data_IF_319714843447
#
_entry.id   IF_319714843447
#
_cell.length_a   1.000
_cell.length_b   1.000
_cell.length_c   1.000
_cell.angle_alpha   90.00
_cell.angle_beta   90.00
_cell.angle_gamma   90.00
#
_symmetry.space_group_name_H-M   'P 1'
#
loop_
_entity.id
_entity.type
_entity.pdbx_description
1 polymer ?
#
# COMPACT_ATOMS: atom_id res chain seq x y z
N UNK A 1 -32.59 -5.89 -32.96
CA UNK A 1 -31.98 -5.67 -31.61
C UNK A 1 -33.87 -5.45 -30.85
N UNK A 2 -34.69 -4.57 -31.46
CA UNK A 2 -36.30 -5.23 -30.79
C UNK A 2 -37.08 -6.24 -30.40
N UNK A 3 -36.65 -7.45 -31.71
CA UNK A 3 -37.38 -8.31 -31.45
C UNK A 3 -36.77 -9.73 -30.48
N UNK A 4 -35.53 -9.89 -30.30
CA UNK A 4 -35.14 -10.04 -28.82
C UNK A 4 -35.43 -9.52 -27.67
N UNK A 5 -35.40 -8.31 -27.05
CA UNK A 5 -36.12 -7.46 -26.40
C UNK A 5 -37.34 -8.22 -26.36
N UNK A 6 -38.32 -7.69 -26.98
CA UNK A 6 -39.65 -8.29 -26.78
C UNK A 6 -39.78 -9.33 -26.26
N UNK A 7 -39.07 -10.53 -26.76
CA UNK A 7 -39.17 -12.25 -26.60
C UNK A 7 -38.62 -12.30 -25.04
N UNK A 8 -37.54 -12.13 -24.77
CA UNK A 8 -37.18 -11.66 -23.02
C UNK A 8 -38.28 -10.83 -22.26
N UNK A 9 -38.59 -9.68 -22.30
CA UNK A 9 -39.41 -8.96 -21.75
C UNK A 9 -40.80 -9.74 -21.40
N UNK A 10 -41.24 -10.62 -22.40
CA UNK A 10 -42.44 -11.29 -22.21
C UNK A 10 -42.26 -12.43 -21.43
N UNK A 11 -41.01 -13.55 -21.65
CA UNK A 11 -40.40 -14.97 -21.54
C UNK A 11 -40.70 -14.23 -19.80
N UNK A 12 -39.83 -13.08 -19.18
CA UNK A 12 -39.70 -12.91 -17.71
C UNK A 12 -40.95 -12.46 -17.00
N UNK A 13 -42.30 -12.06 -17.98
CA UNK A 13 -43.40 -11.86 -17.76
C UNK A 13 -43.95 -12.72 -16.67
N UNK A 14 -43.82 -14.04 -17.73
CA UNK A 14 -44.16 -15.27 -17.88
C UNK A 14 -43.92 -16.31 -16.54
N UNK A 15 -42.47 -15.53 -15.93
CA UNK A 15 -41.99 -16.42 -14.63
C UNK A 15 -41.16 -15.37 -13.91
N UNK A 16 -42.58 -14.84 -13.01
CA UNK A 16 -41.22 -14.21 -12.48
C UNK A 16 -41.12 -14.44 -11.21
N UNK A 17 -41.19 -15.70 -10.80
CA UNK A 17 -40.50 -16.35 -9.35
C UNK A 17 -38.90 -16.88 -9.78
N UNK A 18 -39.07 -16.85 -11.52
CA UNK A 18 -37.28 -17.31 -11.90
C UNK A 18 -36.84 -16.06 -11.72
N UNK A 19 -37.02 -14.94 -12.39
CA UNK A 19 -36.68 -13.58 -12.01
C UNK A 19 -36.52 -13.01 -10.43
N UNK A 20 -37.54 -13.06 -9.69
CA UNK A 20 -37.13 -12.90 -8.38
C UNK A 20 -36.06 -14.04 -7.51
N UNK A 21 -36.18 -15.33 -8.10
CA UNK A 21 -35.10 -16.31 -7.38
C UNK A 21 -33.62 -15.53 -8.10
N UNK A 22 -33.70 -14.97 -9.57
CA UNK A 22 -32.59 -14.29 -10.10
C UNK A 22 -31.87 -13.47 -9.35
N UNK A 23 -32.52 -12.58 -9.36
CA UNK A 23 -32.27 -11.00 -8.05
C UNK A 23 -31.98 -11.38 -6.89
N UNK A 24 -32.24 -12.38 -6.48
CA UNK A 24 -31.82 -12.75 -4.76
C UNK A 24 -30.56 -13.82 -4.82
N UNK A 25 -30.37 -14.28 -6.06
CA UNK A 25 -28.97 -14.79 -6.20
C UNK A 25 -28.10 -13.53 -6.54
N UNK A 26 -28.28 -12.67 -7.55
CA UNK A 26 -27.36 -11.57 -8.04
C UNK A 26 -27.29 -10.80 -6.38
N UNK A 27 -28.07 -10.89 -5.71
CA UNK A 27 -28.47 -9.18 -4.70
C UNK A 27 -27.70 -10.37 -3.61
N UNK A 28 -27.38 -11.47 -3.60
CA UNK A 28 -26.76 -12.57 -2.60
C UNK A 28 -25.12 -12.67 -2.89
N UNK A 29 -24.86 -12.80 -4.32
CA UNK A 29 -23.53 -12.44 -4.89
C UNK A 29 -22.93 -11.01 -4.47
N UNK A 30 -23.73 -10.33 -4.94
CA UNK A 30 -23.26 -9.01 -4.40
C UNK A 30 -22.95 -8.87 -2.80
N UNK A 31 -23.81 -9.12 -2.14
CA UNK A 31 -23.97 -8.87 -0.58
C UNK A 31 -22.77 -9.70 0.03
N UNK A 32 -22.18 -11.10 -0.62
CA UNK A 32 -20.57 -11.77 -0.54
C UNK A 32 -20.00 -11.50 -0.23
N UNK A 33 -20.19 -9.92 -1.60
CA UNK A 33 -18.50 -9.19 -2.53
C UNK A 33 -18.54 -8.12 -1.07
N UNK A 34 -19.53 -7.71 -0.82
CA UNK A 34 -19.22 -6.58 0.49
C UNK A 34 -19.13 -7.05 1.56
N UNK A 35 -19.49 -8.18 2.03
CA UNK A 35 -19.13 -9.36 3.31
C UNK A 35 -17.78 -9.61 3.62
N UNK A 36 -17.58 -10.14 2.48
CA UNK A 36 -16.03 -10.76 2.71
C UNK A 36 -14.92 -10.95 1.24
N UNK A 37 -14.77 -9.21 0.91
CA UNK A 37 -14.00 -9.01 0.32
C UNK A 37 -12.82 -9.05 -0.36
N UNK A 38 -11.32 -9.51 0.55
CA UNK A 38 -10.54 -10.82 0.78
C UNK A 38 -10.79 -12.07 -0.14
N UNK A 39 -11.46 -12.23 0.63
CA UNK A 39 -11.56 -13.60 0.20
C UNK A 39 -12.22 -14.07 -1.21
N UNK A 40 -13.29 -13.68 -1.64
CA UNK A 40 -13.52 -13.38 -3.13
C UNK A 40 -12.41 -12.91 -4.01
N UNK A 41 -11.87 -11.82 -3.47
CA UNK A 41 -10.13 -11.10 -4.27
C UNK A 41 -9.60 -12.26 -4.81
N UNK A 42 -9.05 -13.34 -3.46
CA UNK A 42 -8.24 -14.23 -3.91
C UNK A 42 -8.48 -15.11 -5.02
N UNK A 43 -9.78 -15.77 -5.36
CA UNK A 43 -10.28 -16.27 -6.08
C UNK A 43 -9.89 -16.15 -7.57
N UNK A 44 -10.09 -14.95 -7.88
CA UNK A 44 -9.66 -14.04 -8.88
C UNK A 44 -8.30 -13.88 -9.09
N UNK A 45 -7.45 -13.93 -8.32
CA UNK A 45 -6.09 -13.77 -8.30
C UNK A 45 -5.58 -14.91 -9.61
N UNK A 46 -4.78 -14.41 -11.08
CA UNK A 46 -4.26 -15.56 -11.13
C UNK A 46 -3.29 -15.88 -11.21
N UNK A 47 -3.15 -17.33 -11.10
CA UNK A 47 -2.16 -18.00 -10.76
C UNK A 47 -0.99 -17.82 -11.75
N UNK A 48 0.34 -17.54 -10.80
CA UNK A 48 1.35 -16.89 -11.82
C UNK A 48 1.96 -17.92 -12.77
N UNK A 49 2.31 -17.32 -13.66
CA UNK A 49 2.06 -17.39 -15.06
C UNK A 49 3.52 -18.50 -15.03
N UNK A 50 3.17 -19.67 -15.26
CA UNK A 50 4.12 -21.08 -14.87
C UNK A 50 5.40 -20.67 -16.90
N UNK A 51 6.68 -19.92 -16.30
CA UNK A 51 7.19 -19.43 -17.73
C UNK A 51 8.00 -20.80 -17.99
N UNK A 52 7.59 -21.53 -19.45
CA UNK A 52 8.35 -22.57 -19.77
C UNK A 52 9.90 -22.71 -19.35
N UNK A 53 10.41 -23.53 -18.74
CA UNK A 53 11.44 -23.48 -18.50
C UNK A 53 11.80 -24.24 -19.72
N UNK A 54 13.14 -22.96 -20.22
CA UNK A 54 14.23 -23.82 -21.19
C UNK A 54 15.01 -24.68 -20.42
N UNK A 55 14.92 -26.09 -20.89
CA UNK A 55 16.07 -27.32 -20.75
C UNK A 55 17.15 -26.94 -20.55
N UNK A 56 18.14 -25.74 -19.37
CA UNK A 56 19.49 -26.00 -19.37
C UNK A 56 20.04 -26.76 -17.99
N UNK A 57 20.92 -27.87 -18.05
CA UNK A 57 21.24 -28.89 -17.29
C UNK A 57 22.19 -27.86 -16.57
N UNK A 58 21.92 -27.82 -14.94
CA UNK A 58 22.74 -27.20 -14.06
C UNK A 58 22.49 -27.72 -12.72
N UNK A 59 23.07 -28.30 -11.50
CA UNK A 59 22.64 -28.45 -10.10
C UNK A 59 21.81 -26.98 -9.59
N UNK A 60 20.60 -26.81 -10.15
CA UNK A 60 19.90 -25.59 -9.21
C UNK A 60 20.02 -25.56 -8.07
N UNK A 61 20.84 -24.97 -7.46
CA UNK A 61 20.95 -24.29 -5.85
C UNK A 61 19.44 -24.07 -5.45
N UNK A 62 18.72 -24.98 -5.03
CA UNK A 62 16.86 -23.97 -4.48
C UNK A 62 17.13 -22.64 -3.90
N UNK A 63 17.37 -21.75 -4.73
CA UNK A 63 16.92 -20.93 -4.68
C UNK A 63 15.41 -20.72 -4.02
N UNK A 64 15.14 -20.32 -2.78
CA UNK A 64 14.16 -20.42 -1.43
C UNK A 64 13.51 -18.68 -2.34
N UNK A 65 11.92 -19.51 -2.48
CA UNK A 65 11.31 -18.49 -3.66
C UNK A 65 11.30 -17.29 -2.61
N UNK A 66 11.46 -16.50 -2.95
CA UNK A 66 11.57 -14.99 -2.53
C UNK A 66 10.71 -14.57 -1.96
N UNK A 67 10.82 -14.28 -0.41
CA UNK A 67 9.64 -13.53 0.65
C UNK A 67 8.55 -12.63 0.14
N UNK A 68 7.37 -13.11 -0.07
CA UNK A 68 6.08 -12.19 -0.71
C UNK A 68 6.17 -10.88 -0.05
N UNK A 69 6.40 -10.36 -0.33
CA UNK A 69 7.29 -9.08 -0.35
C UNK A 69 6.77 -7.67 -1.28
N UNK A 70 5.62 -6.43 -0.63
CA UNK A 70 5.22 -5.37 -1.45
C UNK A 70 6.28 -4.90 -1.85
N UNK A 71 6.60 -4.56 -3.51
CA UNK A 71 7.67 -3.76 -3.38
C UNK A 71 7.32 -2.36 -2.80
N UNK A 72 8.22 -1.66 -2.58
CA UNK A 72 8.33 -0.20 -2.33
C UNK A 72 7.65 0.26 -3.49
N UNK A 73 7.07 1.06 -3.59
CA UNK A 73 6.76 2.06 -5.12
C UNK A 73 6.24 3.43 -4.61
N UNK A 74 7.45 4.36 -5.28
CA UNK A 74 6.71 5.97 -4.60
C UNK A 74 6.05 6.37 -5.39
N UNK A 75 5.51 5.54 -6.55
CA UNK A 75 4.26 5.76 -7.02
C UNK A 75 2.39 5.32 -6.77
N UNK A 76 2.94 4.30 -6.06
CA UNK A 76 1.57 4.00 -5.18
C UNK A 76 0.76 4.10 -4.54
N UNK A 77 1.44 5.95 -3.81
CA UNK A 77 0.27 6.65 -3.07
C UNK A 77 -0.89 7.18 -3.78
N UNK A 78 -1.81 7.40 -3.11
CA UNK A 78 -3.00 7.97 -3.36
C UNK A 78 -3.19 9.41 -3.37
N UNK A 79 -2.32 9.61 -2.49
CA UNK A 79 -2.02 11.09 -1.66
C UNK A 79 -0.56 11.25 -1.54
N UNK A 80 -0.23 12.45 -1.54
CA UNK A 80 1.09 12.75 -0.84
C UNK A 80 1.26 14.02 -0.01
N UNK A 81 1.76 14.11 1.30
CA UNK A 81 1.76 14.93 2.03
C UNK A 81 2.69 15.63 2.15
N UNK A 82 3.31 17.24 1.75
CA UNK A 82 4.35 18.20 1.55
C UNK A 82 4.44 19.07 3.62
N UNK A 83 5.51 18.43 4.21
CA UNK A 83 5.43 18.92 5.18
C UNK A 83 6.69 19.34 5.27
N UNK A 84 7.03 21.16 5.58
CA UNK A 84 7.57 22.16 5.23
C UNK A 84 8.44 22.59 6.78
N UNK A 85 9.71 22.56 7.13
CA UNK A 85 10.42 22.32 8.35
C UNK A 85 12.06 22.96 8.14
N UNK A 86 12.41 23.97 8.93
CA UNK A 86 13.66 24.00 8.78
C UNK A 86 14.76 23.16 9.51
N UNK A 87 14.43 22.34 10.20
CA UNK A 87 14.78 20.99 10.64
C UNK A 87 14.08 20.05 11.55
N UNK A 88 13.73 18.59 10.59
CA UNK A 88 13.07 17.79 10.99
C UNK A 88 14.16 16.99 12.26
N UNK A 89 15.01 16.87 12.17
CA UNK A 89 16.24 16.00 13.03
C UNK A 89 16.38 16.74 14.21
N UNK A 90 15.68 16.93 15.13
CA UNK A 90 15.26 17.52 16.68
C UNK A 90 14.50 16.46 17.21
N UNK A 91 14.59 16.20 18.41
CA UNK A 91 13.62 15.30 19.63
C UNK A 91 12.46 15.49 19.13
N UNK A 92 11.90 16.74 19.76
CA UNK A 92 10.39 17.35 19.29
C UNK A 92 10.05 17.52 17.86
N UNK A 93 10.49 17.55 17.11
CA UNK A 93 9.88 17.84 16.03
C UNK A 93 9.82 15.74 15.31
N UNK A 94 10.79 14.82 15.57
CA UNK A 94 10.57 13.34 15.31
C UNK A 94 9.55 12.88 16.08
N UNK A 95 9.50 13.48 17.14
CA UNK A 95 8.15 13.18 17.80
C UNK A 95 6.99 13.54 17.54
N UNK A 96 6.90 14.89 17.40
CA UNK A 96 5.68 15.46 16.54
C UNK A 96 5.19 14.86 15.26
N UNK A 97 6.32 14.28 14.17
CA UNK A 97 6.41 13.81 13.31
C UNK A 97 5.77 12.07 13.31
N UNK A 98 6.28 11.34 14.23
CA UNK A 98 5.66 10.24 14.40
C UNK A 98 3.75 10.36 14.86
N UNK A 99 4.07 11.16 15.86
CA UNK A 99 2.43 11.71 16.29
C UNK A 99 1.80 12.03 15.04
N UNK A 100 2.05 12.67 14.00
CA UNK A 100 1.35 12.95 13.06
C UNK A 100 1.00 11.86 12.12
N UNK A 101 1.85 11.12 12.17
CA UNK A 101 1.92 9.56 11.14
C UNK A 101 0.89 8.74 11.84
N UNK A 102 1.10 8.90 13.16
CA UNK A 102 -0.11 8.08 14.33
C UNK A 102 -1.52 8.17 13.96
N UNK A 103 -1.68 9.95 13.82
CA UNK A 103 -3.10 10.48 13.72
C UNK A 103 -3.37 9.96 12.28
N UNK A 104 -2.51 10.48 11.66
CA UNK A 104 -3.26 9.85 9.96
C UNK A 104 -3.57 8.15 10.09
N UNK A 105 -2.43 7.44 10.33
CA UNK A 105 -2.52 5.89 10.36
C UNK A 105 -3.80 5.70 11.21
N UNK A 106 -4.38 6.53 12.10
CA UNK A 106 -5.39 6.46 12.75
C UNK A 106 -7.17 6.60 12.33
N UNK A 107 -6.76 6.83 11.05
CA UNK A 107 -8.47 7.35 9.88
C UNK A 107 -8.96 5.83 9.62
N UNK A 108 -9.99 5.38 9.90
CA UNK A 108 -10.02 4.24 9.16
C UNK A 108 -10.42 3.72 7.89
N UNK A 109 -9.85 5.32 6.93
CA UNK A 109 -9.77 4.89 5.33
C UNK A 109 -8.60 4.94 4.86
N UNK A 110 -7.40 4.96 6.14
CA UNK A 110 -6.12 5.32 5.68
C UNK A 110 -5.59 4.02 5.58
N UNK A 111 -4.85 3.12 5.01
CA UNK A 111 -4.40 1.98 5.05
C UNK A 111 -3.09 2.32 5.18
N UNK A 112 -2.16 3.09 5.14
CA UNK A 112 -0.93 3.35 5.33
C UNK A 112 -0.24 4.33 5.23
N UNK A 113 0.82 4.93 5.33
CA UNK A 113 1.21 5.86 5.67
C UNK A 113 3.44 5.74 5.37
N UNK A 114 3.74 5.87 4.28
CA UNK A 114 5.11 5.31 3.92
C UNK A 114 6.25 6.48 4.29
N UNK A 115 6.54 6.76 5.24
CA UNK A 115 7.34 7.89 5.51
C UNK A 115 9.25 7.37 5.98
N UNK A 116 10.03 8.37 6.14
CA UNK A 116 11.25 8.03 6.81
C UNK A 116 11.76 6.67 7.27
N UNK A 117 10.76 5.96 8.50
CA UNK A 117 10.69 5.04 9.44
C UNK A 117 10.68 3.85 8.73
N UNK A 118 10.02 3.79 7.24
CA UNK A 118 9.22 2.66 6.68
C UNK A 118 10.37 1.83 5.56
N UNK A 119 11.82 3.26 5.45
CA UNK A 119 12.98 2.42 4.40
C UNK A 119 13.55 2.01 4.86
N UNK A 120 13.92 0.39 3.63
CA UNK A 120 14.56 -0.40 4.58
C UNK A 120 15.85 0.02 4.66
N UNK A 121 16.88 -0.22 5.07
CA UNK A 121 18.05 -0.21 5.33
C UNK A 121 19.14 -1.20 4.32
N UNK A 122 19.40 -0.13 3.46
CA UNK A 122 20.46 -0.78 2.73
C UNK A 122 21.78 -1.78 3.51
N UNK A 123 22.28 -2.03 4.07
CA UNK A 123 23.36 -2.34 4.84
C UNK A 123 23.52 -3.64 4.61
N UNK A 124 24.46 -4.11 3.73
CA UNK A 124 24.77 -4.93 2.93
C UNK A 124 25.79 -6.29 4.48
N UNK A 125 25.99 -5.44 5.98
CA UNK A 125 25.98 -6.27 6.41
C UNK A 125 25.26 -6.86 8.09
N UNK A 126 24.16 -6.68 7.51
CA UNK A 126 23.21 -7.16 8.69
C UNK A 126 22.80 -6.14 9.88
N UNK A 127 23.72 -5.21 9.73
CA UNK A 127 23.66 -5.04 11.27
C UNK A 127 22.04 -3.30 10.67
N UNK A 128 21.12 -3.66 11.23
CA UNK A 128 19.75 -2.78 11.52
C UNK A 128 19.88 -1.39 12.00
N UNK A 129 20.84 -0.48 11.77
CA UNK A 129 20.53 0.74 12.12
C UNK A 129 19.58 1.57 11.54
N UNK A 130 18.70 1.83 12.31
CA UNK A 130 17.36 2.83 11.52
C UNK A 130 17.69 3.89 11.50
N UNK A 131 16.99 4.71 9.99
CA UNK A 131 17.68 6.34 9.58
C UNK A 131 17.43 7.03 10.69
N UNK A 132 16.18 7.05 11.30
CA UNK A 132 15.32 7.86 12.58
C UNK A 132 16.12 6.93 13.71
N UNK A 133 16.35 8.29 14.62
CA UNK A 133 16.74 7.59 15.86
C UNK A 133 16.18 7.09 16.76
N UNK A 134 16.07 6.51 18.10
CA UNK A 134 15.18 6.61 19.18
C UNK A 134 15.15 8.10 19.78
N UNK A 135 14.25 8.37 20.47
CA UNK A 135 13.97 9.63 21.60
C UNK A 135 15.00 9.94 22.17
N UNK A 136 15.88 8.96 23.11
CA UNK A 136 16.41 9.34 23.99
C UNK A 136 18.22 9.54 22.99
N UNK A 137 18.16 9.53 21.78
CA UNK A 137 19.75 10.15 20.83
C UNK A 137 20.32 10.91 21.53
N UNK A 138 21.83 12.06 21.12
CA UNK A 138 22.25 12.30 21.25
C UNK A 138 22.29 13.35 20.19
N UNK A 139 22.01 14.70 20.49
CA UNK A 139 21.85 15.51 19.18
C UNK A 139 23.20 15.26 18.05
N UNK A 140 24.37 14.77 18.85
CA UNK A 140 25.27 14.25 17.88
C UNK A 140 24.75 13.04 17.12
N UNK A 141 24.23 12.37 17.33
CA UNK A 141 23.36 11.21 16.39
C UNK A 141 22.13 11.43 15.72
N UNK A 142 21.93 12.47 16.08
CA UNK A 142 20.40 12.82 15.39
C UNK A 142 21.05 14.08 14.19
N UNK A 143 22.09 14.80 14.00
CA UNK A 143 22.64 15.20 13.36
C UNK A 143 23.27 14.09 12.14
N UNK A 144 23.52 13.22 12.58
CA UNK A 144 24.45 12.12 11.80
C UNK A 144 23.27 11.49 10.86
N UNK A 145 22.34 10.76 11.43
CA UNK A 145 20.76 10.78 10.70
C UNK A 145 20.53 11.54 10.10
N UNK A 146 20.44 12.78 10.44
CA UNK A 146 20.07 13.86 8.97
C UNK A 146 20.93 13.88 7.71
N UNK A 147 22.11 13.73 7.91
CA UNK A 147 23.30 13.26 7.02
C UNK A 147 23.29 11.82 6.44
N UNK A 148 23.14 11.19 7.04
CA UNK A 148 22.68 9.91 6.07
C UNK A 148 21.43 9.43 5.89
N UNK A 149 20.18 9.92 6.39
CA UNK A 149 19.19 10.21 5.36
C UNK A 149 19.08 11.00 3.98
N UNK A 150 20.25 12.22 4.34
CA UNK A 150 19.79 12.91 2.92
C UNK A 150 21.09 11.85 1.87
N UNK A 151 22.20 11.10 2.17
CA UNK A 151 22.85 10.55 1.56
C UNK A 151 22.57 9.32 0.85
N UNK A 152 20.87 8.72 1.85
CA UNK A 152 20.15 7.62 1.23
C UNK A 152 19.89 7.76 -0.28
N UNK A 153 19.87 6.49 -0.95
CA UNK A 153 19.62 6.83 -2.40
C UNK A 153 18.21 7.03 -2.31
N UNK A 154 16.98 6.02 -1.50
CA UNK A 154 15.70 5.78 -2.06
C UNK A 154 15.12 7.42 -0.55
N UNK A 155 16.23 8.28 -0.04
CA UNK A 155 15.48 9.62 0.59
C UNK A 155 15.50 10.40 0.03
N UNK A 156 17.17 11.01 0.13
CA UNK A 156 17.75 12.00 -0.32
C UNK A 156 17.40 12.52 -1.39
N UNK A 157 16.54 13.75 -2.13
CA UNK A 157 15.92 14.09 -3.49
C UNK A 157 14.38 13.02 -3.81
N UNK A 158 14.04 12.37 -2.82
CA UNK A 158 13.21 11.35 -3.27
C UNK A 158 11.90 11.10 -2.39
N UNK A 159 12.32 11.47 -0.66
CA UNK A 159 11.17 11.46 0.27
C UNK A 159 11.72 12.95 1.26
N UNK A 160 13.11 13.44 1.26
CA UNK A 160 13.47 14.35 2.16
C UNK A 160 13.98 15.07 0.70
N UNK A 161 14.03 16.41 0.97
CA UNK A 161 14.82 17.60 -0.07
C UNK A 161 16.42 17.55 0.61
N UNK A 162 17.06 17.89 -0.32
CA UNK A 162 18.64 18.08 -0.38
C UNK A 162 18.90 18.80 0.46
N UNK A 163 18.36 19.69 0.89
CA UNK A 163 18.71 20.64 2.09
C UNK A 163 18.10 20.43 3.28
N UNK A 164 17.62 19.26 3.13
CA UNK A 164 16.51 18.49 4.14
C UNK A 164 15.22 19.04 4.92
N UNK A 165 14.46 19.93 4.49
CA UNK A 165 13.57 20.97 4.93
C UNK A 165 12.24 20.42 4.57
N UNK A 166 12.10 20.05 3.25
CA UNK A 166 10.77 19.16 2.87
C UNK A 166 10.92 17.89 2.89
N UNK A 167 9.97 17.19 3.26
CA UNK A 167 9.62 15.67 3.99
C UNK A 167 8.19 15.69 3.28
N UNK A 168 8.83 14.57 2.57
CA UNK A 168 7.48 13.59 2.08
C UNK A 168 6.71 12.54 2.29
N UNK A 169 5.42 12.67 3.10
CA UNK A 169 4.56 11.56 3.44
C UNK A 169 3.72 11.09 2.39
N UNK A 170 3.95 9.88 1.85
CA UNK A 170 3.19 8.71 1.09
C UNK A 170 1.92 8.32 1.67
N UNK A 171 0.82 8.86 0.97
CA UNK A 171 -0.77 8.05 2.26
C UNK A 171 -1.24 7.26 1.39
N UNK A 172 -1.94 6.11 1.37
CA UNK A 172 -2.24 5.53 0.64
C UNK A 172 -3.89 4.84 1.50
N UNK A 173 -5.17 4.98 0.49
CA UNK A 173 -6.58 4.90 1.16
C UNK A 173 -6.93 3.41 1.27
N UNK A 174 -7.44 3.33 2.34
CA UNK A 174 -8.28 1.79 2.24
C UNK A 174 -9.34 2.30 1.62
N UNK A 175 -9.66 1.83 -0.06
CA UNK A 175 -10.63 2.58 -0.69
C UNK A 175 -12.39 1.80 -0.23
N UNK A 176 -12.07 0.10 0.67
CA UNK A 176 -13.42 0.13 1.00
C UNK A 176 -13.75 0.37 2.34
N UNK A 177 -13.40 1.52 3.12
CA UNK A 177 -13.99 2.59 3.86
C UNK A 177 -13.97 3.82 3.16
N UNK A 178 -13.49 4.12 2.16
CA UNK A 178 -13.86 5.49 1.52
C UNK A 178 -15.61 5.20 0.99
N UNK A 179 -16.65 5.79 2.08
CA UNK A 179 -17.99 5.73 2.08
C UNK A 179 -18.12 7.07 0.98
N UNK A 180 -17.80 8.40 1.63
CA UNK A 180 -18.03 9.56 0.97
C UNK A 180 -16.99 10.79 0.40
N UNK A 181 -17.06 11.46 -0.64
CA UNK A 181 -16.24 12.18 -1.32
C UNK A 181 -16.23 13.92 -0.88
N UNK A 182 -17.57 14.12 -0.36
CA UNK A 182 -17.79 15.26 0.62
C UNK A 182 -17.20 15.97 1.37
#
# INVERSE_FOLDING_TARGET
>A
MFRAFNRCSVWMADHPVMVTLFILLLSGIAMLGYTMPEEVRDWFKPVPAEQVQQKADQPRKVREAPPDVDPISLTDADTILVIDSENFFTTDRIKALREIVEQIESLDYVSSVFWLEDIPNLNIFGLREPLIPNERASQKRLDAAREKAVAHPLVGGQMLSVDGNTLLLMIKFDWLHVTDDD
#
